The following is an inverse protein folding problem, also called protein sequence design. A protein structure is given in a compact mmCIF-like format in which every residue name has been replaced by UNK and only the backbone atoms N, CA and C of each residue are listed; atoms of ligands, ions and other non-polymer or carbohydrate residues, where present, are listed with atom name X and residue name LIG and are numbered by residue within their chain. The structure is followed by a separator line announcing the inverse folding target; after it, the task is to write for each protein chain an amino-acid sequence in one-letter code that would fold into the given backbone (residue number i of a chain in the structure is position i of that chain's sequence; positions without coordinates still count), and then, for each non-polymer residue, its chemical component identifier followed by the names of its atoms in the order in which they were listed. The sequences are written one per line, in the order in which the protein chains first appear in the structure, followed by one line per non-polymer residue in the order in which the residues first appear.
data_IF_018523184756
#
_entry.id   IF_018523184756
#
_cell.length_a   1.000
_cell.length_b   1.000
_cell.length_c   1.000
_cell.angle_alpha   90.00
_cell.angle_beta   90.00
_cell.angle_gamma   90.00
#
_symmetry.space_group_name_H-M   'P 1'
#
loop_
_entity.id
_entity.type
_entity.pdbx_description
1 polymer ?
#
# COMPACT_ATOMS: atom_id res chain seq x y z
N UNK A 1 -22.46 -20.53 0.83
CA UNK A 1 -21.73 -21.16 -0.63
C UNK A 1 -19.66 -20.91 -0.22
N UNK A 2 -19.23 -21.38 -0.19
CA UNK A 2 -17.93 -21.10 -0.15
C UNK A 2 -17.14 -20.02 -1.26
N UNK A 3 -17.00 -19.17 -1.38
CA UNK A 3 -16.40 -18.12 -2.41
C UNK A 3 -14.94 -18.99 -2.82
N UNK A 4 -15.17 -19.40 -4.07
CA UNK A 4 -13.99 -19.99 -4.36
C UNK A 4 -12.36 -19.24 -3.97
N UNK A 5 -11.22 -20.34 -3.63
CA UNK A 5 -9.94 -19.57 -3.26
C UNK A 5 -9.85 -19.00 -4.13
N UNK A 6 -9.67 -18.05 -4.70
CA UNK A 6 -8.45 -16.99 -5.74
C UNK A 6 -7.18 -17.83 -5.76
N UNK A 7 -6.55 -18.42 -7.03
CA UNK A 7 -5.49 -19.05 -7.01
C UNK A 7 -4.33 -17.99 -7.20
N UNK A 8 -4.17 -17.06 -5.73
CA UNK A 8 -3.24 -15.75 -6.09
C UNK A 8 -1.52 -16.43 -6.44
N UNK A 9 -1.49 -16.50 -7.54
CA UNK A 9 -0.02 -16.54 -8.18
C UNK A 9 0.73 -15.21 -7.97
N UNK A 10 1.02 -15.26 -6.74
CA UNK A 10 1.64 -13.56 -6.18
C UNK A 10 3.06 -13.81 -6.92
N UNK A 11 2.99 -12.79 -8.01
CA UNK A 11 3.80 -12.59 -9.33
C UNK A 11 4.73 -11.28 -8.06
N UNK A 12 6.11 -11.44 -8.20
CA UNK A 12 6.44 -9.96 -7.67
C UNK A 12 6.92 -9.06 -8.71
N UNK A 13 6.54 -8.02 -8.53
CA UNK A 13 6.15 -7.13 -9.85
C UNK A 13 7.27 -5.89 -9.51
N UNK A 14 7.13 -4.87 -10.09
CA UNK A 14 8.27 -3.91 -10.28
C UNK A 14 7.53 -3.12 -10.76
N UNK A 15 7.01 -1.63 -10.09
CA UNK A 15 6.42 -0.59 -10.61
C UNK A 15 6.86 0.76 -10.60
N UNK A 16 7.16 1.30 -11.86
CA UNK A 16 8.12 2.60 -12.44
C UNK A 16 6.75 3.97 -11.39
N UNK A 17 7.45 4.95 -10.80
CA UNK A 17 6.74 6.18 -10.62
C UNK A 17 6.96 6.95 -11.96
N UNK A 18 5.95 7.20 -12.33
CA UNK A 18 5.85 8.79 -13.26
C UNK A 18 6.82 9.99 -12.94
N UNK A 19 7.46 10.32 -14.29
CA UNK A 19 8.23 10.97 -14.07
C UNK A 19 8.43 12.64 -13.73
N UNK A 20 8.31 12.90 -12.71
CA UNK A 20 8.04 14.57 -12.65
C UNK A 20 10.07 15.18 -12.13
N UNK A 21 10.57 15.76 -12.78
CA UNK A 21 11.78 15.99 -12.48
C UNK A 21 12.30 16.86 -11.85
N UNK A 22 12.86 16.49 -10.68
CA UNK A 22 13.60 16.94 -9.54
C UNK A 22 14.43 15.96 -9.20
N UNK A 23 15.66 16.51 -9.94
CA UNK A 23 17.28 15.92 -9.18
C UNK A 23 17.40 16.25 -7.87
N UNK A 24 17.62 15.26 -6.57
CA UNK A 24 18.18 15.17 -6.14
C UNK A 24 17.78 14.00 -5.01
N UNK A 25 18.81 13.11 -5.34
CA UNK A 25 19.34 11.64 -4.47
C UNK A 25 18.71 10.53 -5.46
N UNK A 26 19.51 9.42 -5.82
CA UNK A 26 19.27 8.84 -6.52
C UNK A 26 18.22 7.70 -5.72
N UNK A 27 16.60 7.87 -5.73
CA UNK A 27 15.98 7.02 -5.62
C UNK A 27 15.82 6.02 -6.46
N UNK A 28 15.63 5.15 -5.67
CA UNK A 28 14.76 3.71 -6.77
C UNK A 28 13.48 4.56 -7.19
N UNK A 29 13.41 4.38 -8.65
CA UNK A 29 12.02 5.09 -9.21
C UNK A 29 10.96 3.96 -8.80
N UNK A 30 10.89 2.89 -8.43
CA UNK A 30 10.09 1.41 -8.58
C UNK A 30 10.04 0.65 -7.07
N UNK A 31 8.93 0.07 -7.03
CA UNK A 31 8.60 -0.58 -5.81
C UNK A 31 8.22 -1.87 -6.00
N UNK A 32 8.88 -3.05 -5.17
CA UNK A 32 8.25 -4.41 -5.29
C UNK A 32 7.15 -4.54 -5.24
N UNK A 33 6.44 -5.13 -5.62
CA UNK A 33 4.96 -5.10 -5.16
C UNK A 33 4.83 -6.93 -5.69
N UNK A 34 3.44 -7.15 -5.01
CA UNK A 34 2.79 -8.51 -5.31
C UNK A 34 1.45 -8.33 -6.28
N UNK A 35 1.44 -9.41 -7.73
CA UNK A 35 0.65 -9.14 -8.35
C UNK A 35 -0.86 -9.77 -7.95
N UNK A 36 -1.65 -9.81 -8.00
CA UNK A 36 -2.59 -10.55 -8.15
C UNK A 36 -3.82 -10.54 -9.31
N UNK A 37 -4.01 -11.90 -9.56
CA UNK A 37 -5.20 -12.18 -10.49
C UNK A 37 -6.66 -12.14 -9.46
N UNK A 38 -7.67 -10.97 -9.63
CA UNK A 38 -8.63 -10.96 -9.46
C UNK A 38 -10.13 -11.48 -10.22
N UNK A 39 -11.10 -12.08 -10.04
CA UNK A 39 -11.60 -12.72 -10.86
C UNK A 39 -12.65 -11.02 -11.67
N UNK A 40 -12.85 -10.60 -12.51
CA UNK A 40 -13.83 -9.83 -13.04
C UNK A 40 -14.89 -9.90 -12.40
N UNK A 41 -15.98 -8.81 -11.80
CA UNK A 41 -17.38 -9.00 -11.52
C UNK A 41 -17.45 -7.60 -11.09
N UNK A 42 -18.48 -7.40 -11.20
CA UNK A 42 -19.22 -5.90 -10.37
C UNK A 42 -18.91 -5.89 -9.47
N UNK A 43 -19.34 -7.10 -8.54
CA UNK A 43 -19.57 -6.88 -7.54
C UNK A 43 -17.95 -7.09 -6.48
N UNK A 44 -16.83 -7.62 -7.18
CA UNK A 44 -15.67 -7.81 -6.81
C UNK A 44 -14.97 -6.18 -7.37
N UNK A 45 -15.40 -5.56 -8.36
CA UNK A 45 -14.79 -4.30 -8.42
C UNK A 45 -15.36 -3.44 -7.27
N UNK A 46 -16.70 -3.52 -7.23
CA UNK A 46 -17.53 -2.66 -5.97
C UNK A 46 -16.76 -2.70 -4.88
N UNK A 47 -16.42 -3.47 -4.51
CA UNK A 47 -16.33 -3.68 -3.15
C UNK A 47 -14.63 -3.70 -2.80
N UNK A 48 -13.77 -3.70 -3.71
CA UNK A 48 -12.46 -3.13 -4.10
C UNK A 48 -12.29 -1.95 -4.24
N UNK A 49 -13.22 -0.84 -4.86
CA UNK A 49 -13.76 0.61 -5.11
C UNK A 49 -14.24 1.38 -3.12
N UNK A 50 -14.98 0.10 -3.09
CA UNK A 50 -15.62 0.80 -1.29
C UNK A 50 -14.68 0.31 -0.72
N UNK A 51 -13.46 -0.65 -0.34
CA UNK A 51 -12.43 -0.70 0.28
C UNK A 51 -11.48 0.51 0.42
N UNK A 52 -11.14 0.78 -0.60
CA UNK A 52 -9.73 1.42 -1.06
C UNK A 52 -10.69 3.42 -1.47
N UNK A 53 -11.53 3.33 -0.64
CA UNK A 53 -12.31 4.70 -0.80
C UNK A 53 -11.54 5.74 -0.94
N UNK A 54 -10.41 6.47 -0.02
CA UNK A 54 -9.64 7.36 0.17
C UNK A 54 -8.33 7.56 -0.92
N UNK A 55 -8.49 6.21 -1.69
CA UNK A 55 -7.11 6.26 -2.76
C UNK A 55 -7.48 6.48 -4.08
N UNK A 56 -6.60 6.69 -5.36
CA UNK A 56 -6.90 6.71 -6.70
C UNK A 56 -6.39 6.11 -7.46
N UNK A 57 -7.39 5.25 -7.99
CA UNK A 57 -6.68 4.11 -8.80
C UNK A 57 -6.19 4.00 -10.24
N UNK A 58 -4.81 3.82 -9.86
CA UNK A 58 -3.83 4.03 -11.24
C UNK A 58 -3.33 3.00 -11.86
N UNK A 59 -3.47 3.10 -13.46
CA UNK A 59 -3.04 1.83 -14.15
C UNK A 59 -1.74 1.48 -14.28
N UNK A 60 -1.14 0.39 -14.39
CA UNK A 60 0.31 0.98 -14.21
C UNK A 60 0.65 -0.64 -14.93
N UNK A 61 2.06 -0.35 -15.40
CA UNK A 61 2.95 -1.54 -16.67
C UNK A 61 3.58 -2.48 -15.75
N UNK A 62 3.54 -3.47 -15.20
CA UNK A 62 4.39 -4.42 -14.25
C UNK A 62 5.37 -5.05 -15.09
N UNK A 63 6.53 -5.30 -14.68
CA UNK A 63 7.77 -6.13 -14.97
C UNK A 63 7.94 -7.30 -14.11
N UNK A 64 8.52 -8.06 -14.24
CA UNK A 64 8.99 -9.20 -13.24
C UNK A 64 10.20 -8.83 -12.45
N UNK A 65 10.89 -9.54 -11.75
CA UNK A 65 12.16 -8.89 -11.26
C UNK A 65 12.95 -9.49 -12.01
N UNK A 66 13.05 -9.46 -13.73
CA UNK A 66 14.29 -9.63 -13.95
C UNK A 66 14.10 -8.23 -15.42
N UNK A 67 13.30 -7.78 -15.19
CA UNK A 67 12.83 -6.36 -16.02
C UNK A 67 12.10 -7.15 -17.18
N UNK A 68 11.55 -7.99 -17.55
CA UNK A 68 10.61 -8.69 -18.17
C UNK A 68 9.07 -8.17 -17.98
N UNK A 69 8.37 -7.32 -19.18
CA UNK A 69 7.07 -7.01 -19.13
C UNK A 69 6.14 -8.24 -18.73
N UNK A 70 4.89 -7.90 -17.61
CA UNK A 70 3.87 -8.87 -17.62
C UNK A 70 2.70 -8.75 -19.19
N UNK A 71 3.20 -7.59 -19.57
CA UNK A 71 2.44 -7.99 -21.22
C UNK A 71 0.82 -7.52 -20.17
N UNK A 72 0.69 -6.87 -19.60
CA UNK A 72 -0.58 -6.36 -19.26
C UNK A 72 -0.53 -5.36 -18.19
N UNK A 73 -1.72 -4.46 -18.28
CA UNK A 73 -2.04 -3.47 -16.94
C UNK A 73 -2.54 -3.99 -16.10
N UNK A 74 -1.72 -3.78 -14.68
CA UNK A 74 -2.10 -4.02 -13.05
C UNK A 74 -3.17 -2.56 -12.95
N UNK A 75 -3.71 -3.05 -11.56
CA UNK A 75 -4.37 -1.15 -10.90
C UNK A 75 -3.58 -1.47 -9.80
N UNK A 76 -3.04 -0.66 -9.53
CA UNK A 76 -2.44 0.13 -8.34
C UNK A 76 -3.10 1.38 -7.62
N UNK A 77 -3.44 1.06 -6.14
CA UNK A 77 -4.02 2.11 -5.50
C UNK A 77 -2.75 3.20 -4.72
N UNK A 78 -3.06 4.77 -5.57
CA UNK A 78 -2.17 5.46 -4.84
C UNK A 78 -2.80 7.09 -4.04
N UNK A 79 -1.34 7.49 -3.47
CA UNK A 79 -1.92 8.49 -2.56
C UNK A 79 -2.91 10.01 -3.68
N UNK A 80 -4.03 10.01 -2.60
CA UNK A 80 -5.11 10.80 -3.53
C UNK A 80 -4.45 12.16 -3.14
N UNK A 81 -5.10 13.56 -3.32
CA UNK A 81 -5.41 14.92 -2.55
C UNK A 81 -6.41 14.92 -1.78
N UNK A 82 -6.65 15.56 -0.87
CA UNK A 82 -7.73 15.94 -0.27
C UNK A 82 -8.65 16.59 -0.78
N UNK A 83 -7.99 17.62 -1.52
CA UNK A 83 -9.17 18.07 -2.45
C UNK A 83 -9.78 17.53 -3.82
N UNK A 84 -9.02 16.46 -4.42
CA UNK A 84 -9.46 15.60 -5.21
C UNK A 84 -10.23 14.77 -4.66
N UNK A 85 -10.21 13.88 -3.24
CA UNK A 85 -10.75 12.96 -2.68
C UNK A 85 -12.07 13.57 -1.91
N UNK A 86 -12.31 15.08 -1.36
CA UNK A 86 -13.59 15.87 -0.89
C UNK A 86 -14.56 15.64 -2.31
N UNK A 87 -13.75 16.22 -3.44
CA UNK A 87 -14.86 16.24 -4.75
C UNK A 87 -15.69 15.16 -5.40
N UNK A 88 -14.66 14.04 -5.41
CA UNK A 88 -15.14 13.25 -6.41
C UNK A 88 -15.48 12.06 -5.52
N UNK A 89 -14.95 11.61 -4.22
CA UNK A 89 -15.37 10.11 -3.87
C UNK A 89 -15.99 10.34 -1.97
N UNK A 90 -15.72 12.21 -1.53
CA UNK A 90 -15.73 11.81 -0.12
C UNK A 90 -16.81 13.50 -0.26
N UNK A 91 -18.55 13.47 -0.88
CA UNK A 91 -19.28 14.51 -0.35
C UNK A 91 -19.47 15.18 1.24
N UNK A 92 -19.75 16.33 1.53
CA UNK A 92 -19.52 17.02 2.93
C UNK A 92 -20.37 15.55 3.98
N UNK A 93 -21.23 15.18 3.71
CA UNK A 93 -21.96 14.25 4.54
C UNK A 93 -21.06 12.90 4.82
N UNK A 94 -20.82 12.21 3.91
CA UNK A 94 -19.18 11.45 3.99
C UNK A 94 -18.10 11.76 4.23
N UNK A 95 -17.94 12.86 4.47
CA UNK A 95 -16.54 14.00 5.29
C UNK A 95 -16.92 13.60 6.75
N UNK A 96 -18.19 14.33 7.12
CA UNK A 96 -18.82 14.40 8.44
C UNK A 96 -18.77 13.29 9.09
N UNK A 97 -19.49 12.22 8.15
CA UNK A 97 -19.78 10.34 8.98
C UNK A 97 -18.57 9.89 9.18
N UNK A 98 -17.01 10.32 8.53
CA UNK A 98 -15.52 9.21 8.18
C UNK A 98 -14.66 9.94 8.76
N UNK A 99 -14.55 11.27 8.77
CA UNK A 99 -13.39 11.80 9.37
C UNK A 99 -13.62 13.03 10.24
N UNK A 100 -14.78 14.24 10.47
CA UNK A 100 -15.28 15.20 11.50
C UNK A 100 -15.27 14.42 12.52
N UNK A 101 -16.23 13.46 12.57
CA UNK A 101 -16.29 12.28 14.06
C UNK A 101 -14.88 12.76 14.94
N UNK A 102 -14.32 12.18 14.10
CA UNK A 102 -12.83 12.42 14.78
C UNK A 102 -11.83 13.52 14.94
N UNK A 103 -12.09 14.28 14.46
CA UNK A 103 -11.56 16.06 14.02
C UNK A 103 -10.69 15.64 12.95
N UNK A 104 -10.80 15.19 11.81
CA UNK A 104 -10.02 15.15 11.01
C UNK A 104 -10.26 15.68 9.92
N UNK A 105 -9.29 16.97 9.91
CA UNK A 105 -9.37 17.91 8.78
C UNK A 105 -8.66 17.52 7.37
N UNK A 106 -7.91 16.90 7.05
CA UNK A 106 -7.04 16.36 6.34
C UNK A 106 -6.69 14.90 6.20
N UNK A 107 -6.78 13.78 4.97
CA UNK A 107 -6.48 12.43 5.70
C UNK A 107 -5.30 11.96 4.72
N UNK A 108 -4.79 13.67 3.74
CA UNK A 108 -2.96 12.90 3.42
C UNK A 108 -2.19 13.82 4.29
N UNK A 109 -1.92 13.56 5.31
CA UNK A 109 -0.92 14.15 6.25
C UNK A 109 0.58 13.55 6.10
N UNK A 110 1.45 14.44 6.59
CA UNK A 110 3.05 13.82 6.38
C UNK A 110 3.44 13.96 7.87
N UNK A 111 2.92 14.08 8.98
CA UNK A 111 2.74 13.57 10.33
C UNK A 111 2.40 12.66 10.83
N UNK A 112 1.99 11.20 10.11
CA UNK A 112 1.39 10.55 11.11
C UNK A 112 2.31 9.08 10.57
N UNK A 113 2.33 8.57 12.06
CA UNK A 113 3.01 6.95 11.62
C UNK A 113 2.39 5.81 11.64
N UNK A 114 3.13 5.41 11.07
CA UNK A 114 2.58 3.52 10.49
C UNK A 114 2.23 2.88 12.11
N UNK A 115 0.75 1.83 12.38
CA UNK A 115 0.52 1.40 13.10
C UNK A 115 1.57 0.66 13.33
N UNK A 116 2.30 0.36 14.67
CA UNK A 116 3.11 -0.77 14.89
C UNK A 116 3.18 -1.95 14.78
N UNK A 117 1.87 -2.78 15.16
CA UNK A 117 0.84 -3.94 14.94
C UNK A 117 1.10 -4.24 13.21
N UNK A 118 0.62 -2.98 12.48
CA UNK A 118 0.49 -3.27 10.64
C UNK A 118 1.70 -3.27 10.07
N UNK A 119 2.80 -2.20 10.73
CA UNK A 119 3.98 -2.29 9.87
C UNK A 119 4.93 -3.50 10.36
N UNK A 120 4.68 -4.18 11.33
CA UNK A 120 5.50 -5.21 11.61
C UNK A 120 4.81 -6.78 10.71
N UNK A 121 3.47 -6.63 10.41
CA UNK A 121 2.94 -7.64 9.36
C UNK A 121 3.30 -6.87 7.94
N UNK A 122 3.11 -6.10 7.54
CA UNK A 122 3.96 -5.46 6.33
C UNK A 122 5.48 -5.98 6.41
N UNK A 123 6.59 -5.73 6.79
CA UNK A 123 7.45 -6.39 7.03
C UNK A 123 7.75 -7.85 7.50
N UNK A 124 6.93 -8.71 7.76
CA UNK A 124 6.67 -10.01 7.40
C UNK A 124 6.20 -10.26 6.42
N UNK A 125 5.42 -9.58 5.63
CA UNK A 125 4.80 -10.24 4.28
C UNK A 125 5.51 -9.79 3.32
N UNK A 126 6.26 -8.79 3.71
CA UNK A 126 7.38 -8.30 2.41
C UNK A 126 8.76 -9.52 2.66
N UNK A 127 9.01 -10.08 3.73
CA UNK A 127 10.05 -10.97 3.99
C UNK A 127 10.22 -12.30 3.39
N UNK A 128 8.29 -12.68 3.41
CA UNK A 128 7.78 -13.82 2.88
C UNK A 128 7.59 -14.20 1.47
N UNK A 129 7.94 -12.89 0.80
CA UNK A 129 8.13 -12.78 -0.70
C UNK A 129 9.16 -12.88 -1.28
N UNK A 130 10.04 -13.19 -0.58
CA UNK A 130 11.71 -13.23 -1.00
C UNK A 130 12.61 -11.57 -0.46
N UNK A 131 13.89 -11.80 -1.05
CA UNK A 131 14.76 -11.01 -0.37
C UNK A 131 14.72 -9.29 -1.07
N UNK A 132 14.05 -9.29 -2.33
CA UNK A 132 14.27 -8.24 -3.28
C UNK A 132 12.86 -7.56 -2.97
N UNK A 133 11.72 -7.94 -2.04
CA UNK A 133 10.21 -7.49 -1.96
C UNK A 133 10.97 -7.15 -0.31
N UNK A 134 12.02 -7.97 0.23
CA UNK A 134 11.97 -7.13 1.97
C UNK A 134 12.71 -6.00 1.63
N UNK A 135 14.02 -5.88 0.96
CA UNK A 135 14.74 -4.96 0.17
C UNK A 135 14.07 -3.51 -0.15
N UNK A 136 12.86 -3.87 -0.62
CA UNK A 136 12.51 -2.59 -1.60
C UNK A 136 11.33 -1.73 -0.48
N UNK A 137 11.20 -3.05 0.64
CA UNK A 137 10.04 -2.46 1.26
C UNK A 137 11.07 -1.54 2.28
N UNK A 138 11.55 -2.09 2.88
CA UNK A 138 12.77 -1.68 3.87
C UNK A 138 13.39 -0.28 3.42
N UNK A 139 13.45 -0.39 2.33
CA UNK A 139 14.71 1.14 1.33
C UNK A 139 13.85 1.68 0.41
N UNK A 140 12.90 1.20 0.05
CA UNK A 140 11.65 2.17 -0.55
C UNK A 140 10.35 2.56 -0.19
N UNK A 141 10.44 2.03 0.52
CA UNK A 141 8.95 2.71 1.40
C UNK A 141 9.54 3.54 2.55
N UNK A 142 8.52 5.09 2.61
CA UNK A 142 8.96 5.75 3.45
C UNK A 142 7.84 6.60 4.34
N UNK A 143 7.56 6.44 5.83
CA UNK A 143 7.04 7.30 6.48
C UNK A 143 6.52 8.35 5.91
N UNK A 144 5.72 9.21 6.80
CA UNK A 144 4.44 10.05 5.78
C UNK A 144 5.30 11.38 5.45
N UNK A 145 6.53 11.94 6.41
CA UNK A 145 7.51 12.40 5.87
C UNK A 145 7.90 12.57 4.75
N UNK A 146 8.13 11.38 3.60
CA UNK A 146 8.69 10.98 1.97
C UNK A 146 10.10 11.31 2.49
N UNK A 147 10.59 11.04 3.38
CA UNK A 147 12.12 10.96 3.89
C UNK A 147 12.69 9.89 4.49
N UNK A 148 12.14 9.44 5.95
CA UNK A 148 12.87 8.53 6.46
C UNK A 148 12.12 7.20 5.87
N UNK A 149 13.16 5.76 5.38
CA UNK A 149 12.92 4.89 5.41
C UNK A 149 12.21 3.88 5.94
N UNK A 150 11.16 3.11 6.14
CA UNK A 150 10.86 1.51 7.37
C UNK A 150 11.92 1.57 7.61
N UNK A 151 13.25 0.84 6.73
CA UNK A 151 14.57 0.30 7.45
C UNK A 151 14.85 0.87 8.49
N UNK A 152 14.98 2.26 8.28
CA UNK A 152 16.05 3.59 8.85
C UNK A 152 14.78 3.55 10.48
N UNK A 153 13.64 3.89 10.28
CA UNK A 153 12.17 4.05 11.34
C UNK A 153 12.67 2.86 12.33
N UNK A 154 12.54 1.54 11.53
CA UNK A 154 12.87 0.17 12.68
C UNK A 154 13.96 0.13 13.14
N UNK A 155 15.22 0.42 12.72
CA UNK A 155 16.56 0.78 13.43
C UNK A 155 16.67 1.25 14.50
N UNK A 156 15.86 2.78 14.40
CA UNK A 156 15.18 3.49 15.81
C UNK A 156 14.54 3.05 16.82
N UNK A 157 13.16 1.81 16.02
CA UNK A 157 12.49 0.97 17.02
C UNK A 157 12.58 -0.07 16.61
N UNK A 158 13.10 -0.71 17.31
CA UNK A 158 13.83 -2.46 16.77
C UNK A 158 12.68 -3.09 17.65
N UNK A 159 11.85 -2.89 18.72
CA UNK A 159 11.03 -3.05 19.58
C UNK A 159 9.42 -3.43 18.61
N UNK A 160 9.21 -2.90 17.42
CA UNK A 160 8.17 -3.05 16.73
C UNK A 160 7.85 -4.04 16.07
N UNK A 161 8.66 -5.00 15.96
CA UNK A 161 9.01 -6.33 15.80
C UNK A 161 8.65 -7.26 16.69
N UNK A 162 8.85 -7.21 17.66
CA UNK A 162 8.06 -7.83 18.67
C UNK A 162 6.67 -7.59 19.38
N UNK A 163 6.14 -6.87 18.70
CA UNK A 163 4.68 -6.29 18.34
C UNK A 163 3.47 -7.92 17.94
N UNK A 164 2.20 -7.94 18.70
CA UNK A 164 1.65 -9.28 18.39
C UNK A 164 0.08 -8.06 18.09
N UNK A 165 -0.21 -8.85 16.77
CA UNK A 165 -1.79 -8.21 16.67
C UNK A 165 -2.82 -8.87 18.22
N UNK A 166 -3.71 -8.00 18.56
CA UNK A 166 -4.95 -8.29 19.37
C UNK A 166 -5.20 -9.58 18.79
N UNK A 167 -5.67 -11.08 19.87
CA UNK A 167 -6.18 -12.36 19.43
C UNK A 167 -7.37 -12.37 18.44
N UNK A 168 -7.86 -11.46 18.68
CA UNK A 168 -9.20 -11.69 17.33
C UNK A 168 -8.58 -11.13 16.09
N UNK A 169 -6.98 -10.71 15.77
CA UNK A 169 -6.75 -10.31 14.29
C UNK A 169 -5.59 -11.50 13.89
N UNK A 170 -5.33 -11.94 15.09
CA UNK A 170 -3.96 -12.96 15.00
C UNK A 170 -4.18 -13.66 13.27
N UNK A 171 -4.78 -14.23 12.78
CA UNK A 171 -5.03 -14.77 11.73
C UNK A 171 -5.13 -13.77 10.91
N UNK A 172 -5.02 -13.00 10.90
CA UNK A 172 -5.09 -11.42 9.60
C UNK A 172 -3.75 -11.04 9.68
N UNK A 173 -2.71 -10.40 10.84
CA UNK A 173 -1.73 -9.74 10.62
C UNK A 173 -0.59 -10.35 11.69
N UNK A 174 -0.26 -11.67 10.79
CA UNK A 174 1.19 -12.28 11.44
C UNK A 174 1.91 -12.46 10.74
N UNK A 175 1.92 -11.87 9.44
CA UNK A 175 2.59 -11.81 8.14
C UNK A 175 2.05 -12.10 7.19
#
# INVERSE_FOLDING_TARGET
MPAAAAAAEAAVAVVEADGSNHRHRSHRRSVVVSLFEVPYNPANVAAFIAREHEFRFVAVEPYDLNGVSIGRKAVICARNTDAAYRAMRCPPDEWARRWAVHGISRVWRDDVLPCRVYLRHCVLAARSLGPEAEDSFLNDTYLADRRTTIGEYLRLHPDIMDEQPPLALVERYNG
#
